data_IF_353535918071
#
_entry.id   IF_353535918071
#
_cell.length_a   1.000
_cell.length_b   1.000
_cell.length_c   1.000
_cell.angle_alpha   90.00
_cell.angle_beta   90.00
_cell.angle_gamma   90.00
#
_symmetry.space_group_name_H-M   'P 1'
#
loop_
_entity.id
_entity.type
_entity.pdbx_description
1 polymer ?
#
# COMPACT_ATOMS: atom_id res chain seq x y z
N UNK A 1 -9.43 2.03 17.16
CA UNK A 1 -10.58 2.23 16.02
C UNK A 1 -10.10 3.39 15.51
N UNK A 2 -9.35 3.51 14.12
CA UNK A 2 -9.19 4.29 13.03
C UNK A 2 -11.05 4.86 12.79
N UNK A 3 -10.64 6.13 12.78
CA UNK A 3 -11.53 6.77 12.31
C UNK A 3 -11.79 7.29 10.67
N UNK A 4 -12.84 6.99 9.61
CA UNK A 4 -12.92 6.92 8.29
C UNK A 4 -14.05 7.55 7.41
N UNK A 5 -13.81 8.95 7.18
CA UNK A 5 -14.28 10.38 6.99
C UNK A 5 -14.76 9.66 4.77
N UNK A 6 -16.09 9.76 4.83
CA UNK A 6 -16.19 9.57 3.29
C UNK A 6 -16.28 11.36 2.83
N UNK A 7 -15.57 10.82 1.14
CA UNK A 7 -15.21 11.80 0.60
C UNK A 7 -16.37 12.01 -0.46
N UNK A 8 -17.27 13.06 -0.17
CA UNK A 8 -18.78 13.45 -0.81
C UNK A 8 -18.59 14.35 -2.10
N UNK A 9 -19.28 13.57 -3.19
CA UNK A 9 -19.27 13.47 -4.32
C UNK A 9 -19.68 15.10 -4.98
N UNK A 10 -20.30 15.81 -4.01
CA UNK A 10 -20.82 17.31 -4.15
C UNK A 10 -19.48 17.77 -4.25
N UNK A 11 -18.43 17.61 -3.42
CA UNK A 11 -16.89 18.37 -3.97
C UNK A 11 -16.30 18.29 -4.95
N UNK A 12 -15.49 19.29 -5.11
CA UNK A 12 -14.69 19.19 -6.62
C UNK A 12 -13.53 17.72 -6.82
N UNK A 13 -13.36 17.76 -5.51
CA UNK A 13 -12.42 16.16 -5.27
C UNK A 13 -13.29 15.08 -5.07
N UNK A 14 -14.22 15.14 -4.94
CA UNK A 14 -14.98 13.78 -4.95
C UNK A 14 -15.27 13.63 -6.12
N UNK A 15 -16.14 14.81 -7.00
CA UNK A 15 -15.83 14.36 -8.28
C UNK A 15 -14.74 14.22 -9.00
N UNK A 16 -13.85 14.70 -8.76
CA UNK A 16 -12.44 14.42 -9.81
C UNK A 16 -12.45 12.91 -9.13
N UNK A 17 -12.22 12.65 -8.21
CA UNK A 17 -11.71 11.14 -8.02
C UNK A 17 -12.43 9.90 -8.15
N UNK A 18 -13.98 10.09 -8.36
CA UNK A 18 -15.02 9.32 -9.04
C UNK A 18 -14.55 9.05 -10.13
N UNK A 19 -14.17 10.45 -11.05
CA UNK A 19 -14.41 10.02 -12.31
C UNK A 19 -12.98 9.64 -13.36
N UNK A 20 -11.78 10.11 -12.46
CA UNK A 20 -10.58 9.82 -12.72
C UNK A 20 -10.00 8.68 -11.80
N UNK A 21 -10.35 8.40 -10.78
CA UNK A 21 -9.41 7.68 -10.17
C UNK A 21 -10.09 6.39 -10.06
N UNK A 22 -11.51 5.86 -9.92
CA UNK A 22 -12.47 4.71 -9.85
C UNK A 22 -12.09 3.86 -10.94
N UNK A 23 -12.12 2.57 -10.95
CA UNK A 23 -12.48 1.45 -11.65
C UNK A 23 -13.26 0.20 -11.50
N UNK A 24 -13.21 -0.99 -11.87
CA UNK A 24 -14.20 -1.97 -11.48
C UNK A 24 -13.27 -2.56 -10.55
N UNK A 25 -12.16 -2.27 -10.08
CA UNK A 25 -11.15 -2.56 -8.97
C UNK A 25 -11.00 -1.52 -7.84
N UNK A 26 -11.65 -0.19 -7.85
CA UNK A 26 -10.99 0.65 -7.14
C UNK A 26 -12.73 1.82 -7.19
N UNK A 27 -13.37 1.32 -6.20
CA UNK A 27 -14.86 1.84 -6.16
C UNK A 27 -15.29 3.29 -5.69
N UNK A 28 -14.46 3.48 -4.67
CA UNK A 28 -14.22 4.81 -4.37
C UNK A 28 -12.91 5.17 -3.04
N UNK A 29 -13.30 6.09 -2.26
CA UNK A 29 -11.94 6.79 -1.44
C UNK A 29 -12.81 7.13 -0.52
N UNK A 30 -11.68 7.05 0.88
CA UNK A 30 -12.21 7.29 2.11
C UNK A 30 -11.17 8.67 3.05
N UNK A 31 -11.35 9.50 3.82
CA UNK A 31 -10.15 10.07 4.24
C UNK A 31 -9.59 8.98 5.98
N UNK A 32 -8.66 8.90 6.01
CA UNK A 32 -8.23 8.67 7.15
C UNK A 32 -6.92 9.39 7.47
N UNK A 33 -6.99 9.94 8.93
CA UNK A 33 -5.93 10.92 9.51
C UNK A 33 -5.91 11.79 8.80
N UNK A 34 -6.70 12.65 7.66
CA UNK A 34 -6.24 13.55 6.75
C UNK A 34 -5.45 12.93 5.30
N UNK A 35 -5.34 11.69 5.29
CA UNK A 35 -5.09 10.67 4.10
C UNK A 35 -6.27 10.23 3.29
N UNK A 36 -5.98 10.62 1.69
CA UNK A 36 -6.47 9.86 1.01
C UNK A 36 -6.30 8.49 0.68
N UNK A 37 -7.36 7.65 0.86
CA UNK A 37 -6.67 5.70 0.89
C UNK A 37 -8.18 5.20 -0.03
N UNK A 38 -8.27 4.37 -1.04
CA UNK A 38 -8.93 3.52 -1.43
C UNK A 38 -10.03 3.26 -0.34
N UNK A 39 -11.53 3.16 -0.36
CA UNK A 39 -12.63 2.84 0.57
C UNK A 39 -12.26 1.42 0.55
N UNK A 40 -11.79 0.44 -0.12
CA UNK A 40 -11.44 -1.42 0.35
C UNK A 40 -10.40 -1.07 1.64
N UNK A 41 -9.31 -0.37 1.98
CA UNK A 41 -8.69 -0.40 3.01
C UNK A 41 -9.28 -0.38 4.21
N UNK A 42 -10.82 -0.11 4.26
CA UNK A 42 -11.70 0.53 5.39
C UNK A 42 -11.55 -1.36 6.14
N UNK A 43 -11.75 -2.45 5.15
CA UNK A 43 -11.63 -3.61 5.36
C UNK A 43 -10.74 -4.42 6.29
N UNK A 44 -9.24 -4.00 6.00
CA UNK A 44 -8.30 -4.35 6.58
C UNK A 44 -7.51 -4.02 7.41
N UNK A 45 -7.44 -2.43 7.98
CA UNK A 45 -6.89 -1.46 8.58
C UNK A 45 -6.31 -1.95 9.86
N UNK A 46 -7.41 -2.29 10.50
CA UNK A 46 -7.19 -2.17 11.92
C UNK A 46 -6.23 -4.20 12.08
N UNK A 47 -6.99 -5.03 10.83
CA UNK A 47 -6.07 -5.73 10.93
C UNK A 47 -4.49 -5.70 10.75
N UNK A 48 -4.38 -4.88 10.25
CA UNK A 48 -2.79 -4.09 9.73
C UNK A 48 -2.16 -3.41 10.92
N UNK A 49 -2.82 -3.00 11.69
CA UNK A 49 -2.88 -2.04 12.56
C UNK A 49 -2.42 -3.20 14.40
N UNK A 50 -3.21 -4.20 13.86
CA UNK A 50 -2.71 -5.07 15.45
C UNK A 50 -2.34 -6.01 14.71
N UNK A 51 -1.49 -6.17 13.88
CA UNK A 51 -0.15 -7.29 13.27
C UNK A 51 0.89 -7.35 13.99
N UNK A 52 0.46 -8.84 14.14
CA UNK A 52 1.85 -9.18 15.26
C UNK A 52 3.57 -8.66 14.11
N UNK A 53 4.67 -8.23 14.79
CA UNK A 53 5.12 -7.92 14.00
C UNK A 53 6.82 -8.25 14.73
N UNK A 54 7.62 -8.99 13.80
CA UNK A 54 9.02 -9.61 14.16
C UNK A 54 10.13 -8.93 13.91
N UNK A 55 10.80 -9.31 15.13
CA UNK A 55 12.32 -8.38 15.10
C UNK A 55 13.25 -8.21 14.08
N UNK A 56 13.02 -9.17 12.72
CA UNK A 56 13.31 -9.47 11.65
C UNK A 56 12.96 -8.73 10.76
N UNK A 57 11.49 -7.94 10.61
CA UNK A 57 10.88 -7.78 9.75
C UNK A 57 11.38 -6.75 8.88
N UNK A 58 11.53 -6.03 7.46
CA UNK A 58 11.98 -5.29 6.89
C UNK A 58 11.18 -4.91 5.83
N UNK A 59 10.52 -3.42 6.58
CA UNK A 59 9.85 -2.46 5.47
C UNK A 59 10.31 -1.68 4.85
N UNK A 60 9.95 -2.19 3.79
CA UNK A 60 9.98 -0.71 2.61
C UNK A 60 8.94 0.10 2.50
N UNK A 61 8.77 1.32 2.76
CA UNK A 61 8.16 2.24 2.97
C UNK A 61 8.04 3.67 2.08
N UNK A 62 7.31 3.45 1.47
CA UNK A 62 7.54 5.31 0.52
C UNK A 62 6.03 5.82 0.14
N UNK A 63 5.70 7.12 -0.54
CA UNK A 63 4.54 7.48 -1.11
C UNK A 63 4.87 6.72 -2.54
N UNK A 64 3.68 6.56 -3.15
CA UNK A 64 3.51 5.83 -4.56
C UNK A 64 4.17 6.72 -5.50
N UNK A 65 5.28 5.43 -6.16
CA UNK A 65 5.85 6.10 -7.64
C UNK A 65 7.44 6.82 -6.95
N UNK A 66 7.52 6.76 -5.87
CA UNK A 66 9.24 7.00 -5.28
C UNK A 66 10.07 5.77 -5.43
N UNK A 67 10.07 5.52 -6.03
CA UNK A 67 11.52 4.67 -5.92
C UNK A 67 10.91 2.55 -5.13
N UNK A 68 10.41 2.40 -4.60
CA UNK A 68 9.86 1.20 -3.93
C UNK A 68 10.32 0.05 -4.55
N UNK A 69 9.97 0.18 -6.12
CA UNK A 69 10.07 -1.67 -6.70
C UNK A 69 12.02 -1.52 -6.65
N UNK A 70 12.72 -0.52 -6.98
CA UNK A 70 14.17 -1.02 -6.82
C UNK A 70 14.87 -0.63 -5.38
N UNK A 71 14.08 -0.18 -4.47
CA UNK A 71 14.36 -0.03 -3.56
C UNK A 71 14.13 -1.98 -2.92
N UNK A 72 13.32 -2.18 -3.00
CA UNK A 72 12.56 -3.75 -2.49
C UNK A 72 13.31 -5.10 -3.03
N UNK A 73 14.10 -4.35 -4.50
CA UNK A 73 15.28 -5.55 -5.39
C UNK A 73 16.68 -5.68 -4.49
N UNK A 74 17.01 -3.98 -4.49
CA UNK A 74 18.42 -3.47 -3.51
C UNK A 74 18.33 -4.53 -1.95
N UNK A 75 17.32 -3.56 -1.07
CA UNK A 75 17.37 -4.57 0.17
C UNK A 75 16.55 -5.86 0.30
N UNK A 76 16.04 -6.68 -0.76
CA UNK A 76 16.09 -8.12 -0.76
C UNK A 76 17.72 -8.30 -1.06
N UNK A 77 18.44 -8.36 -2.07
CA UNK A 77 19.81 -8.61 -2.52
C UNK A 77 20.67 -9.00 -1.73
N UNK A 78 20.42 -7.80 -0.90
CA UNK A 78 21.49 -7.58 0.55
C UNK A 78 21.37 -8.08 1.40
N UNK A 79 20.24 -8.37 1.74
CA UNK A 79 19.83 -9.27 2.89
C UNK A 79 19.34 -10.94 2.44
N UNK A 80 19.80 -11.41 1.25
CA UNK A 80 19.40 -12.40 1.02
C UNK A 80 21.34 -12.95 -0.03
N UNK A 81 22.31 -12.00 1.01
CA UNK A 81 24.18 -12.62 0.56
C UNK A 81 24.14 -12.47 -1.24
N UNK A 82 23.43 -11.29 -1.61
CA UNK A 82 23.40 -10.87 -3.43
C UNK A 82 23.16 -12.64 -4.37
N UNK A 83 22.18 -13.18 -3.81
CA UNK A 83 21.41 -14.47 -4.29
C UNK A 83 20.91 -13.77 -5.22
N UNK A 84 21.64 -13.49 -6.70
CA UNK A 84 20.27 -13.50 -8.00
C UNK A 84 19.69 -14.20 -8.50
N UNK A 85 19.95 -15.16 -8.56
CA UNK A 85 19.22 -16.43 -9.19
C UNK A 85 18.03 -16.64 -8.18
N UNK A 86 17.69 -16.84 -6.96
CA UNK A 86 16.61 -16.48 -5.89
C UNK A 86 16.19 -15.57 -6.50
N UNK A 87 16.76 -14.27 -6.51
CA UNK A 87 15.89 -12.77 -7.07
C UNK A 87 15.27 -12.30 -8.42
N UNK A 88 15.11 -13.59 -9.22
CA UNK A 88 14.69 -13.59 -10.53
C UNK A 88 13.28 -14.00 -9.94
N UNK A 89 12.86 -14.83 -9.12
CA UNK A 89 12.04 -15.03 -8.11
C UNK A 89 10.80 -13.55 -8.54
N UNK A 90 9.76 -13.51 -8.81
CA UNK A 90 8.92 -12.50 -9.27
C UNK A 90 8.74 -11.99 -7.84
N UNK A 91 8.42 -9.89 -7.74
CA UNK A 91 8.86 -9.72 -6.41
C UNK A 91 7.63 -9.52 -5.90
N UNK A 92 6.02 -9.94 -6.01
CA UNK A 92 5.32 -10.23 -4.68
C UNK A 92 5.29 -11.33 -3.74
N UNK A 93 6.33 -12.34 -4.30
CA UNK A 93 6.92 -13.37 -3.68
C UNK A 93 7.50 -13.22 -2.42
N UNK A 94 8.18 -12.49 -3.30
CA UNK A 94 9.72 -11.74 -2.55
C UNK A 94 9.42 -10.47 -1.44
N UNK A 95 8.40 -9.97 -1.84
CA UNK A 95 8.20 -8.35 -0.38
C UNK A 95 6.34 -8.83 -0.76
N UNK A 96 6.33 -8.58 -0.01
CA UNK A 96 4.42 -8.99 0.36
C UNK A 96 3.64 -7.58 0.57
N UNK A 97 2.88 -6.89 -0.45
CA UNK A 97 2.30 -6.04 -0.44
C UNK A 97 1.59 -5.76 0.64
N UNK A 98 1.55 -4.53 1.08
CA UNK A 98 0.40 -4.64 2.92
C UNK A 98 -0.74 -3.69 2.44
N UNK A 99 -0.78 -3.04 1.80
CA UNK A 99 -2.14 -1.96 1.40
C UNK A 99 -2.58 -1.70 0.20
#
# INVERSE_FOLDING_TARGET
MLQFESVSDETEIGKLLRSKFTCSFRTGYVRCKGVCMPEYYVNFAEDIINMDVRDDDVWVCSFPKTGTTWTQEMVWCIANDLDFEAAKEILPARFPFLE
#
